data_IF_867004319514
#
_entry.id   IF_867004319514
#
_cell.length_a   1.000
_cell.length_b   1.000
_cell.length_c   1.000
_cell.angle_alpha   90.00
_cell.angle_beta   90.00
_cell.angle_gamma   90.00
#
_symmetry.space_group_name_H-M   'P 1'
#
loop_
_entity.id
_entity.type
_entity.pdbx_description
1 polymer ?
#
# COMPACT_ATOMS: atom_id res chain seq x y z
N UNK A 1 -42.44 8.41 -72.49
CA UNK A 1 -41.67 7.44 -72.20
C UNK A 1 -40.68 7.73 -71.50
N UNK A 2 -40.42 7.95 -69.99
CA UNK A 2 -39.39 8.98 -69.66
C UNK A 2 -38.24 8.00 -69.12
N UNK A 3 -36.90 8.19 -69.75
CA UNK A 3 -35.83 7.52 -69.25
C UNK A 3 -34.86 8.07 -68.09
N UNK A 4 -35.07 7.80 -67.08
CA UNK A 4 -34.31 7.99 -65.69
C UNK A 4 -32.96 8.50 -65.74
N UNK A 5 -31.91 8.99 -66.12
CA UNK A 5 -30.66 8.93 -65.76
C UNK A 5 -30.68 8.78 -64.54
N UNK A 6 -29.62 8.12 -63.74
CA UNK A 6 -29.12 7.99 -61.92
C UNK A 6 -27.97 8.81 -62.29
N UNK A 7 -27.88 9.84 -60.96
CA UNK A 7 -26.58 10.42 -60.26
C UNK A 7 -25.35 9.21 -59.86
N UNK A 8 -24.23 9.87 -59.45
CA UNK A 8 -22.82 8.68 -59.06
C UNK A 8 -22.82 8.32 -57.81
N UNK A 9 -22.51 7.83 -57.24
CA UNK A 9 -22.64 6.92 -55.65
C UNK A 9 -21.39 7.98 -54.86
N UNK A 10 -22.00 8.40 -54.06
CA UNK A 10 -21.47 9.30 -53.17
C UNK A 10 -19.75 8.49 -52.28
N UNK A 11 -18.62 9.05 -52.92
CA UNK A 11 -17.36 9.23 -52.35
C UNK A 11 -17.45 9.46 -50.76
N UNK A 12 -17.50 8.51 -49.96
CA UNK A 12 -17.96 8.32 -48.71
C UNK A 12 -16.34 8.39 -48.48
N UNK A 13 -16.03 9.73 -47.64
CA UNK A 13 -14.61 9.78 -46.93
C UNK A 13 -14.76 9.24 -45.57
N UNK A 14 -13.63 8.25 -45.82
CA UNK A 14 -13.05 7.51 -44.35
C UNK A 14 -12.18 8.40 -43.44
N UNK A 15 -13.08 9.26 -42.68
CA UNK A 15 -12.38 9.76 -41.69
C UNK A 15 -11.30 8.80 -41.14
N UNK A 16 -10.34 9.50 -40.89
CA UNK A 16 -9.06 8.62 -40.40
C UNK A 16 -9.65 8.59 -38.79
N UNK A 17 -9.85 7.42 -38.21
CA UNK A 17 -9.62 7.31 -36.88
C UNK A 17 -8.69 7.73 -36.28
N UNK A 18 -8.74 8.97 -35.66
CA UNK A 18 -7.64 9.87 -35.17
C UNK A 18 -7.33 8.48 -33.55
N UNK A 19 -6.25 7.73 -33.94
CA UNK A 19 -5.67 6.82 -32.75
C UNK A 19 -5.53 7.66 -31.40
N UNK A 20 -6.23 7.10 -30.24
CA UNK A 20 -6.73 8.10 -29.03
C UNK A 20 -5.31 7.84 -28.54
N UNK A 21 -4.30 8.63 -28.68
CA UNK A 21 -2.98 8.74 -27.87
C UNK A 21 -3.47 9.37 -26.50
N UNK A 22 -3.29 8.85 -25.70
CA UNK A 22 -3.51 8.65 -24.32
C UNK A 22 -2.54 10.34 -24.00
N UNK A 23 -3.36 11.45 -23.40
CA UNK A 23 -2.54 12.80 -23.27
C UNK A 23 -1.44 12.90 -22.30
N UNK A 24 -0.25 13.24 -22.17
CA UNK A 24 1.04 13.13 -21.57
C UNK A 24 0.29 13.33 -20.37
N UNK A 25 1.44 12.51 -19.36
CA UNK A 25 0.83 12.82 -18.05
C UNK A 25 2.20 13.95 -17.24
N UNK A 26 0.81 15.11 -16.74
CA UNK A 26 1.65 15.69 -16.14
C UNK A 26 2.72 15.77 -15.38
N UNK A 27 3.64 17.20 -15.10
CA UNK A 27 4.66 16.89 -13.89
C UNK A 27 3.89 17.84 -12.74
N UNK A 28 3.73 17.30 -11.33
CA UNK A 28 3.50 18.72 -10.46
C UNK A 28 4.40 19.16 -10.19
N UNK A 29 4.09 20.87 -10.08
CA UNK A 29 5.58 21.85 -9.58
C UNK A 29 4.86 21.77 -7.78
N UNK A 30 4.69 21.07 -7.33
CA UNK A 30 4.48 21.11 -5.45
C UNK A 30 3.44 19.34 -5.30
N UNK A 31 3.32 18.96 -3.96
CA UNK A 31 2.84 18.10 -3.87
C UNK A 31 1.52 18.43 -3.49
N UNK A 32 0.74 19.69 -3.49
CA UNK A 32 -0.78 20.28 -3.79
C UNK A 32 -1.11 20.45 -5.03
N UNK A 33 -0.40 20.30 -5.83
CA UNK A 33 -0.77 20.40 -7.56
C UNK A 33 -0.86 18.66 -7.71
N UNK A 34 0.06 17.79 -7.11
CA UNK A 34 -0.02 16.51 -7.35
C UNK A 34 -1.18 16.19 -6.65
N UNK A 35 -1.46 16.66 -5.64
CA UNK A 35 -2.79 16.11 -4.52
C UNK A 35 -4.10 16.53 -5.54
N UNK A 36 -4.04 18.18 -6.28
CA UNK A 36 -5.06 18.19 -7.44
C UNK A 36 -5.31 17.15 -8.45
N UNK A 37 -4.16 17.09 -9.37
CA UNK A 37 -3.86 15.75 -10.39
C UNK A 37 -4.66 14.31 -9.67
N UNK A 38 -4.29 14.40 -8.67
CA UNK A 38 -4.59 13.20 -8.29
C UNK A 38 -6.56 12.78 -8.28
N UNK A 39 -6.85 14.00 -7.75
CA UNK A 39 -8.07 14.49 -7.55
C UNK A 39 -8.85 14.17 -9.18
N UNK A 40 -8.09 14.95 -9.83
CA UNK A 40 -9.17 14.60 -11.17
C UNK A 40 -8.79 13.37 -12.19
N UNK A 41 -7.64 12.56 -11.97
CA UNK A 41 -7.30 11.25 -12.16
C UNK A 41 -8.32 10.12 -11.76
N UNK A 42 -8.34 10.43 -10.24
CA UNK A 42 -9.34 9.40 -9.98
C UNK A 42 -10.82 9.55 -9.82
N UNK A 43 -11.08 10.62 -9.82
CA UNK A 43 -12.62 11.43 -9.91
C UNK A 43 -13.38 10.76 -8.56
N UNK A 44 -14.57 10.61 -8.78
CA UNK A 44 -15.12 10.07 -7.92
C UNK A 44 -15.25 8.84 -7.79
N UNK A 45 -15.03 7.55 -8.05
CA UNK A 45 -14.91 6.67 -8.65
C UNK A 45 -13.58 5.91 -8.30
N UNK A 46 -12.53 6.34 -8.04
CA UNK A 46 -11.11 5.94 -7.38
C UNK A 46 -10.64 4.50 -8.36
N UNK A 47 -9.25 4.09 -8.22
CA UNK A 47 -8.65 2.66 -9.46
C UNK A 47 -9.90 1.76 -9.66
N UNK A 48 -10.85 1.48 -8.42
CA UNK A 48 -11.54 0.11 -8.86
C UNK A 48 -12.62 0.46 -9.49
N UNK A 49 -12.56 1.70 -10.43
CA UNK A 49 -13.74 1.81 -11.67
C UNK A 49 -12.93 1.33 -12.80
N UNK A 50 -13.95 0.63 -13.90
CA UNK A 50 -13.39 0.75 -15.24
C UNK A 50 -13.00 2.35 -15.57
N UNK A 51 -11.76 2.43 -16.41
CA UNK A 51 -11.22 3.43 -17.13
C UNK A 51 -10.40 4.23 -15.85
N UNK A 52 -10.36 3.96 -15.19
CA UNK A 52 -8.69 4.10 -14.18
C UNK A 52 -7.54 4.05 -14.77
N UNK A 53 -6.22 4.70 -15.00
CA UNK A 53 -5.57 3.79 -15.26
C UNK A 53 -4.36 3.66 -14.37
N UNK A 54 -3.85 3.11 -13.39
CA UNK A 54 -3.03 2.21 -13.14
C UNK A 54 -1.45 3.43 -12.56
N UNK A 55 -1.54 2.79 -14.13
CA UNK A 55 -0.44 3.58 -14.56
C UNK A 55 -0.21 5.04 -14.66
N UNK A 56 -1.28 5.66 -15.07
CA UNK A 56 -1.54 7.41 -15.03
C UNK A 56 -1.03 7.77 -13.51
N UNK A 57 -1.82 6.97 -13.08
CA UNK A 57 -1.52 7.25 -11.33
C UNK A 57 -0.24 7.36 -11.03
N UNK A 58 0.64 5.76 -11.42
CA UNK A 58 2.03 5.62 -10.95
C UNK A 58 2.90 6.78 -11.61
N UNK A 59 2.68 7.28 -13.13
CA UNK A 59 3.44 8.30 -13.59
C UNK A 59 2.94 9.97 -12.98
N UNK A 60 1.71 10.07 -12.76
CA UNK A 60 1.61 11.12 -11.50
C UNK A 60 2.46 11.48 -10.49
N UNK A 61 2.22 10.03 -9.43
CA UNK A 61 3.74 10.29 -8.59
C UNK A 61 4.94 10.23 -8.75
N UNK A 62 5.53 9.85 -10.08
CA UNK A 62 6.80 9.23 -10.26
C UNK A 62 6.77 10.69 -10.59
N UNK A 63 6.32 11.54 -11.57
CA UNK A 63 6.67 12.47 -11.79
C UNK A 63 6.83 13.77 -10.64
N UNK A 64 6.41 13.84 -9.75
CA UNK A 64 6.36 14.73 -8.48
C UNK A 64 7.68 14.85 -8.30
N UNK A 65 8.30 15.73 -8.17
CA UNK A 65 10.25 15.72 -7.62
C UNK A 65 10.15 16.05 -6.04
N UNK A 66 9.75 15.54 -5.08
CA UNK A 66 10.33 15.57 -3.87
C UNK A 66 11.01 16.75 -3.75
N UNK A 67 10.40 17.37 -2.91
CA UNK A 67 10.99 18.68 -1.88
C UNK A 67 10.50 18.65 -0.85
N UNK A 68 11.09 19.02 0.47
CA UNK A 68 11.00 19.24 1.62
C UNK A 68 10.10 20.58 1.86
N UNK A 69 10.10 21.25 1.16
CA UNK A 69 9.27 22.67 1.50
C UNK A 69 7.69 21.93 1.38
N UNK A 70 7.41 21.19 0.69
CA UNK A 70 5.95 20.76 0.46
C UNK A 70 5.59 19.82 1.61
N UNK A 71 6.16 18.87 1.92
CA UNK A 71 6.13 17.53 2.88
C UNK A 71 6.27 18.06 4.09
N UNK A 72 7.87 18.90 4.38
CA UNK A 72 7.78 18.63 6.39
C UNK A 72 7.21 18.96 7.15
N UNK A 73 5.64 19.72 6.85
CA UNK A 73 4.21 19.68 7.67
C UNK A 73 3.90 18.47 8.07
N UNK A 74 4.08 17.71 7.70
CA UNK A 74 3.64 15.86 7.47
C UNK A 74 4.54 15.10 7.79
N UNK A 75 5.81 15.68 8.08
CA UNK A 75 7.01 14.73 8.81
C UNK A 75 7.20 14.59 9.98
N UNK A 76 6.23 13.99 10.91
CA UNK A 76 6.12 13.39 12.27
C UNK A 76 6.35 12.68 12.38
N UNK A 77 8.07 12.10 13.45
CA UNK A 77 8.18 10.91 13.66
C UNK A 77 7.88 10.62 14.66
N UNK A 78 8.22 9.25 15.35
CA UNK A 78 7.69 8.97 16.90
C UNK A 78 8.95 7.40 16.79
N UNK A 79 9.94 7.73 18.20
CA UNK A 79 11.02 6.92 18.64
C UNK A 79 11.11 5.57 18.00
N UNK A 80 9.75 4.77 18.45
CA UNK A 80 10.16 3.52 18.17
C UNK A 80 8.98 2.69 16.98
N UNK A 81 8.32 3.44 15.81
CA UNK A 81 7.92 2.56 15.12
C UNK A 81 7.47 4.19 13.65
N UNK A 82 7.03 3.25 12.95
CA UNK A 82 6.83 4.29 11.59
C UNK A 82 5.74 5.25 12.11
N UNK A 83 5.15 6.11 11.65
CA UNK A 83 3.88 6.87 11.67
C UNK A 83 3.57 7.01 10.40
N UNK A 84 1.78 7.52 10.24
CA UNK A 84 1.39 7.62 9.30
C UNK A 84 1.11 8.99 9.20
N UNK A 85 0.82 9.74 8.40
CA UNK A 85 0.62 11.46 8.57
C UNK A 85 -0.31 11.56 7.14
N UNK A 86 -1.63 11.34 7.59
CA UNK A 86 -2.53 12.14 6.55
C UNK A 86 -2.31 13.26 5.44
N UNK A 87 -2.46 12.91 4.54
CA UNK A 87 -1.97 14.44 3.41
C UNK A 87 -3.47 14.78 3.18
N UNK A 88 -4.20 13.92 2.43
CA UNK A 88 -5.33 14.63 1.88
C UNK A 88 -6.33 12.60 2.06
N UNK A 89 -7.65 13.13 2.47
CA UNK A 89 -8.78 11.86 2.00
C UNK A 89 -9.36 11.48 1.12
N UNK A 90 -9.24 12.04 -0.23
CA UNK A 90 -8.89 11.64 -1.62
C UNK A 90 -10.56 12.03 -1.63
N UNK A 91 -11.55 12.61 -1.16
CA UNK A 91 -12.58 12.41 -0.79
C UNK A 91 -13.41 10.73 -0.90
N UNK A 92 -12.52 10.20 -0.19
CA UNK A 92 -13.46 8.78 0.28
C UNK A 92 -12.86 7.89 -0.83
N UNK A 93 -12.07 8.05 -2.07
CA UNK A 93 -11.71 7.21 -3.30
C UNK A 93 -10.03 6.57 -3.12
N UNK A 94 -9.26 7.81 -2.70
CA UNK A 94 -8.01 7.10 -1.74
C UNK A 94 -7.50 8.04 -1.01
N UNK A 95 -6.75 7.48 -0.42
CA UNK A 95 -5.81 7.92 1.19
C UNK A 95 -4.36 8.44 0.26
N UNK A 96 -4.03 9.65 0.20
CA UNK A 96 -2.44 9.77 0.26
C UNK A 96 -2.21 10.23 1.71
N UNK A 97 -1.27 9.87 2.23
CA UNK A 97 -0.31 10.09 3.22
C UNK A 97 1.39 9.58 3.33
N UNK A 98 1.68 10.70 4.12
CA UNK A 98 3.42 10.16 4.35
C UNK A 98 3.59 9.39 5.49
N UNK A 99 4.38 8.36 5.56
CA UNK A 99 4.61 7.25 6.41
C UNK A 99 6.58 7.96 6.97
N UNK A 100 6.57 8.49 7.83
CA UNK A 100 7.71 8.46 8.66
C UNK A 100 8.21 7.22 9.73
N UNK A 101 9.36 6.75 8.77
CA UNK A 101 10.12 5.27 9.28
C UNK A 101 11.29 5.68 9.85
N UNK A 102 11.52 5.52 11.45
CA UNK A 102 12.91 5.96 12.31
C UNK A 102 13.95 4.72 11.72
N UNK A 103 15.12 5.14 12.59
CA UNK A 103 16.43 4.22 11.82
C UNK A 103 15.89 2.82 11.98
N UNK A 104 16.47 2.40 11.41
CA UNK A 104 15.97 0.56 10.98
C UNK A 104 14.59 -0.08 11.55
N UNK A 105 13.87 0.99 11.43
CA UNK A 105 12.08 0.47 11.58
C UNK A 105 11.60 0.07 10.41
N UNK A 106 11.06 -1.33 10.48
CA UNK A 106 10.20 -1.70 9.68
C UNK A 106 8.66 -1.85 9.63
N UNK A 107 8.00 -2.57 9.03
CA UNK A 107 6.58 -3.17 8.80
C UNK A 107 6.69 -4.19 9.37
N UNK A 108 5.28 -5.27 10.11
CA UNK A 108 5.38 -6.41 9.64
C UNK A 108 5.23 -6.75 8.15
N UNK A 109 5.51 -7.94 7.87
CA UNK A 109 4.81 -8.74 6.72
C UNK A 109 3.17 -8.17 6.47
N UNK A 110 2.46 -8.16 5.68
CA UNK A 110 1.06 -7.43 5.36
C UNK A 110 0.79 -7.68 3.64
N UNK A 111 -0.46 -7.48 4.03
CA UNK A 111 -1.44 -7.07 2.76
C UNK A 111 -1.99 -6.00 2.58
N UNK A 112 -2.92 -5.61 1.72
CA UNK A 112 -3.60 -4.27 1.37
C UNK A 112 -5.33 -4.74 1.48
N UNK A 113 -5.60 -5.75 1.61
CA UNK A 113 -7.25 -5.27 1.90
C UNK A 113 -7.55 -5.51 0.73
N UNK A 114 -7.45 -5.41 -0.55
CA UNK A 114 -7.65 -5.60 -1.68
C UNK A 114 -7.61 -3.79 -2.39
N UNK A 115 -6.51 -3.20 -1.57
CA UNK A 115 -6.78 -1.92 -2.24
C UNK A 115 -5.41 -1.72 -2.98
N UNK A 116 -5.54 -0.83 -3.55
CA UNK A 116 -3.99 -0.23 -4.34
C UNK A 116 -3.09 0.21 -4.00
N UNK A 117 -1.84 0.24 -3.92
CA UNK A 117 -0.88 1.02 -3.17
C UNK A 117 0.07 1.60 -4.18
N UNK A 118 0.16 3.16 -4.54
CA UNK A 118 1.42 3.37 -4.90
C UNK A 118 2.49 3.88 -4.00
N UNK A 119 3.57 3.70 -3.96
CA UNK A 119 4.55 4.38 -2.46
C UNK A 119 5.90 5.01 -3.83
N UNK A 120 6.13 5.85 -2.66
CA UNK A 120 7.37 6.93 -3.41
C UNK A 120 8.36 7.34 -2.87
N UNK A 121 9.66 7.06 -2.71
CA UNK A 121 10.39 7.57 -1.44
C UNK A 121 10.83 9.42 -1.98
N UNK A 122 10.48 10.16 -0.71
CA UNK A 122 10.53 11.53 -0.46
C UNK A 122 11.46 11.71 -0.18
N UNK A 123 12.17 11.02 0.71
CA UNK A 123 13.68 11.30 1.76
C UNK A 123 14.01 10.40 2.16
N UNK A 124 15.50 9.73 2.44
CA UNK A 124 16.04 8.54 3.03
C UNK A 124 16.05 7.30 1.59
N UNK A 125 16.02 6.48 2.26
CA UNK A 125 15.76 4.91 1.62
C UNK A 125 15.36 4.23 1.90
N UNK A 126 14.29 3.09 1.44
CA UNK A 126 13.51 2.12 2.20
C UNK A 126 13.84 0.95 1.49
N UNK A 127 13.94 -0.20 2.03
CA UNK A 127 14.01 -2.19 1.78
C UNK A 127 12.33 -2.30 2.06
N UNK A 128 12.19 -2.18 0.59
CA UNK A 128 10.93 -3.01 -0.08
C UNK A 128 11.13 -5.05 0.02
N UNK A 129 10.82 -5.33 1.07
CA UNK A 129 10.49 -7.41 0.81
C UNK A 129 9.54 -7.49 0.59
N UNK A 130 9.69 -8.65 -0.58
CA UNK A 130 7.88 -8.85 -1.21
C UNK A 130 7.91 -10.61 -0.74
N UNK A 131 6.68 -10.76 -0.86
CA UNK A 131 6.61 -12.54 -0.43
C UNK A 131 5.73 -12.86 -0.96
N UNK A 132 5.66 -14.34 -1.25
CA UNK A 132 4.83 -14.79 -1.70
C UNK A 132 3.29 -15.22 -1.02
N UNK A 133 2.27 -15.33 -1.48
CA UNK A 133 1.08 -15.94 -0.12
C UNK A 133 1.37 -17.04 0.20
N UNK A 134 0.97 -17.79 1.68
CA UNK A 134 0.80 -18.68 1.94
C UNK A 134 0.37 -19.84 1.75
N UNK A 135 0.02 -20.73 1.06
CA UNK A 135 -0.47 -21.78 0.14
C UNK A 135 -2.06 -21.49 1.37
N UNK A 136 -2.15 -21.99 2.35
CA UNK A 136 -3.52 -21.72 3.06
C UNK A 136 -3.50 -20.69 4.47
N UNK A 137 -3.84 -19.47 4.44
CA UNK A 137 -3.74 -18.68 5.55
C UNK A 137 -4.46 -19.60 6.48
N UNK A 138 -4.02 -19.25 7.92
CA UNK A 138 -4.42 -20.02 8.93
C UNK A 138 -4.19 -18.34 10.56
N UNK A 139 -5.51 -18.03 10.76
CA UNK A 139 -5.55 -17.46 11.69
C UNK A 139 -4.84 -17.40 13.21
N UNK A 140 -4.18 -16.51 13.56
CA UNK A 140 -3.68 -16.40 14.96
C UNK A 140 -4.64 -17.40 16.27
N UNK A 141 -6.09 -16.66 16.05
CA UNK A 141 -7.31 -17.13 16.47
C UNK A 141 -7.49 -18.22 16.30
N UNK A 142 -7.41 -18.83 15.32
CA UNK A 142 -8.40 -20.25 14.95
C UNK A 142 -7.49 -21.26 15.91
N UNK A 143 -6.70 -21.37 16.88
CA UNK A 143 -6.37 -22.00 18.29
C UNK A 143 -8.15 -22.30 18.73
N UNK A 144 -8.41 -23.22 19.10
CA UNK A 144 -9.65 -23.63 20.84
C UNK A 144 -8.75 -23.15 22.01
N UNK A 145 -9.20 -22.04 22.14
CA UNK A 145 -8.95 -21.85 23.54
C UNK A 145 -8.05 -22.81 24.44
N UNK A 146 -7.23 -22.79 25.23
CA UNK A 146 -7.40 -23.71 26.48
C UNK A 146 -8.15 -23.16 27.43
N UNK A 147 -9.65 -23.68 27.11
CA UNK A 147 -9.85 -23.66 28.16
C UNK A 147 -9.88 -25.03 29.28
N UNK A 148 -8.87 -24.91 29.84
CA UNK A 148 -8.20 -25.98 31.27
C UNK A 148 -9.65 -26.52 31.94
N UNK A 149 -10.26 -27.20 31.59
CA UNK A 149 -11.53 -28.10 32.31
C UNK A 149 -11.78 -29.49 31.52
N UNK A 150 -11.27 -30.09 32.09
CA UNK A 150 -11.96 -31.93 31.88
C UNK A 150 -10.81 -33.08 31.27
N UNK A 151 -10.50 -33.50 32.38
CA UNK A 151 -10.15 -34.91 32.47
C UNK A 151 -10.95 -35.99 31.25
N UNK A 152 -10.84 -36.18 30.63
CA UNK A 152 -10.56 -37.96 30.58
C UNK A 152 -10.07 -38.49 29.17
N UNK A 153 -9.50 -39.90 29.62
CA UNK A 153 -8.45 -40.35 28.64
C UNK A 153 -9.36 -40.94 27.37
N UNK A 154 -9.14 -40.25 26.17
CA UNK A 154 -9.58 -41.59 24.85
C UNK A 154 -7.85 -41.04 24.02
N UNK A 155 -7.18 -42.08 23.72
CA UNK A 155 -6.26 -42.14 22.87
C UNK A 155 -6.56 -42.03 21.38
N UNK A 156 -7.21 -41.20 20.63
CA UNK A 156 -6.99 -40.54 19.83
C UNK A 156 -5.71 -39.62 18.81
N UNK A 157 -4.48 -40.46 18.23
CA UNK A 157 -3.67 -40.31 17.75
C UNK A 157 -3.64 -39.75 16.43
N UNK A 158 -4.51 -39.11 16.38
CA UNK A 158 -4.64 -38.39 14.86
C UNK A 158 -4.45 -36.71 15.27
N UNK A 159 -4.17 -36.25 15.95
CA UNK A 159 -3.42 -34.83 16.19
C UNK A 159 -2.43 -34.51 15.39
N UNK A 160 -2.46 -34.26 13.73
CA UNK A 160 -1.48 -33.87 12.80
C UNK A 160 -0.95 -32.75 13.84
N UNK A 161 0.52 -32.63 14.64
CA UNK A 161 1.13 -31.35 14.50
C UNK A 161 1.18 -30.58 13.24
N UNK A 162 0.79 -29.25 13.59
CA UNK A 162 0.82 -28.00 12.76
C UNK A 162 1.83 -27.94 12.06
N UNK A 163 1.94 -27.88 10.76
CA UNK A 163 3.55 -27.83 10.25
C UNK A 163 3.40 -26.47 9.98
N UNK A 164 4.74 -25.89 10.85
CA UNK A 164 5.13 -24.67 10.82
C UNK A 164 5.88 -24.57 9.10
N UNK A 165 5.48 -23.47 8.81
CA UNK A 165 5.91 -22.88 7.31
C UNK A 165 6.12 -21.73 7.21
N UNK A 166 7.40 -21.33 7.25
CA UNK A 166 7.95 -19.59 6.86
C UNK A 166 7.28 -18.91 5.38
N UNK A 167 7.16 -17.81 5.52
CA UNK A 167 6.79 -17.07 4.68
C UNK A 167 8.12 -17.53 3.36
N UNK A 168 7.85 -17.21 2.44
CA UNK A 168 8.86 -17.23 1.10
C UNK A 168 8.74 -15.87 0.44
N UNK A 169 10.11 -15.37 0.48
CA UNK A 169 10.82 -14.34 0.14
C UNK A 169 10.96 -14.26 -1.56
N UNK A 170 9.79 -13.64 -2.37
CA UNK A 170 10.18 -13.25 -3.68
C UNK A 170 11.09 -12.56 -4.51
N UNK A 171 11.44 -11.20 -3.73
CA UNK A 171 12.28 -10.38 -4.05
C UNK A 171 12.11 -9.36 -2.83
N UNK A 172 14.22 -8.97 -3.03
CA UNK A 172 13.97 -7.26 -1.99
C UNK A 172 14.73 -6.28 -2.93
N UNK A 173 14.25 -5.44 -2.52
CA UNK A 173 14.82 -4.21 -3.83
C UNK A 173 14.98 -3.37 -2.81
N UNK A 174 16.18 -2.44 -2.66
CA UNK A 174 16.45 -0.60 -2.01
C UNK A 174 15.87 0.33 -3.22
N UNK A 175 14.75 1.13 -2.49
CA UNK A 175 13.76 2.52 -3.34
C UNK A 175 15.57 3.37 -2.33
N UNK A 176 15.16 4.39 -3.51
CA UNK A 176 16.09 5.32 -3.38
C UNK A 176 14.64 7.26 -3.45
N UNK A 177 15.09 7.90 -3.29
CA UNK A 177 14.46 9.16 -3.32
C UNK A 177 13.85 9.10 -4.60
N UNK A 178 12.64 9.70 -5.01
CA UNK A 178 12.08 9.87 -5.93
C UNK A 178 11.56 8.67 -6.78
N UNK A 179 12.39 7.14 -6.28
CA UNK A 179 11.88 6.19 -7.09
C UNK A 179 10.25 5.88 -6.30
N UNK A 180 9.43 5.35 -7.51
CA UNK A 180 8.08 4.40 -6.98
C UNK A 180 7.45 3.04 -7.37
N UNK A 181 7.21 2.47 -6.57
CA UNK A 181 6.70 1.00 -6.34
C UNK A 181 5.61 1.17 -6.72
N UNK A 182 4.46 -0.18 -6.88
CA UNK A 182 3.14 -0.23 -7.21
C UNK A 182 2.91 -1.57 -6.22
N UNK A 183 2.18 -1.59 -5.34
CA UNK A 183 1.97 -2.92 -4.66
C UNK A 183 0.26 -3.11 -4.91
N UNK A 184 -0.10 -4.33 -5.02
CA UNK A 184 -1.44 -4.72 -4.09
C UNK A 184 -1.38 -6.36 -3.92
N UNK A 185 -2.34 -6.95 -3.58
CA UNK A 185 -2.66 -8.07 -2.99
C UNK A 185 -2.57 -9.50 -4.26
N UNK A 186 -2.62 -8.87 -5.75
CA UNK A 186 -2.26 -9.78 -6.75
C UNK A 186 -0.65 -10.07 -6.86
N UNK A 187 0.37 -9.14 -6.32
CA UNK A 187 1.40 -9.61 -6.35
C UNK A 187 1.99 -10.11 -5.09
N UNK A 188 1.37 -9.92 -4.18
CA UNK A 188 2.02 -10.74 -3.02
C UNK A 188 1.48 -10.07 -1.30
N UNK A 189 2.35 -10.22 -0.83
CA UNK A 189 2.79 -9.14 0.51
C UNK A 189 3.91 -8.93 0.77
N UNK A 190 3.90 -7.89 1.24
CA UNK A 190 5.49 -6.43 1.61
C UNK A 190 5.62 -6.77 3.43
N UNK A 191 7.27 -6.46 3.23
CA UNK A 191 7.62 -5.98 4.54
C UNK A 191 8.67 -4.44 3.98
N UNK A 192 8.40 -3.26 4.21
CA UNK A 192 8.74 -2.12 3.65
C UNK A 192 9.61 -1.79 5.50
N UNK A 193 10.81 -1.44 5.22
CA UNK A 193 11.78 -1.01 6.34
C UNK A 193 12.57 0.18 6.15
N UNK A 194 13.19 0.78 6.95
CA UNK A 194 14.15 1.45 6.57
C UNK A 194 16.09 0.87 7.31
N UNK A 195 16.76 0.84 5.97
CA UNK A 195 17.88 0.02 6.74
C UNK A 195 18.69 1.25 7.14
N UNK A 196 18.61 2.38 7.28
CA UNK A 196 19.59 3.40 7.98
C UNK A 196 19.54 3.11 9.20
N UNK A 197 20.72 3.43 9.67
CA UNK A 197 21.16 3.38 11.62
C UNK A 197 21.33 4.74 11.71
N UNK A 198 21.21 5.95 11.34
CA UNK A 198 21.62 6.90 11.59
C UNK A 198 20.88 8.20 11.18
N UNK A 199 19.22 7.67 10.25
CA UNK A 199 18.62 8.89 10.07
C UNK A 199 17.46 8.29 9.49
N UNK A 200 16.14 9.01 9.53
CA UNK A 200 15.03 8.85 9.31
C UNK A 200 14.77 8.46 8.03
N UNK A 201 13.99 7.75 7.02
CA UNK A 201 13.08 7.97 5.63
C UNK A 201 11.76 8.53 5.66
N UNK A 202 11.23 8.90 4.42
CA UNK A 202 10.18 9.30 4.36
C UNK A 202 9.65 8.62 3.22
N UNK A 203 8.21 8.31 3.20
CA UNK A 203 7.54 7.89 1.82
C UNK A 203 6.18 8.40 2.00
N UNK A 204 5.81 8.76 0.76
CA UNK A 204 4.31 9.01 0.14
C UNK A 204 3.49 7.39 -0.32
N UNK A 205 2.54 7.49 0.44
CA UNK A 205 1.58 6.36 0.41
C UNK A 205 0.31 6.90 0.22
N UNK A 206 -0.32 5.78 -1.28
CA UNK A 206 -1.58 6.46 -1.86
C UNK A 206 -2.22 5.22 -1.92
N UNK A 207 -3.39 4.82 -1.63
CA UNK A 207 -4.17 3.71 -1.10
C UNK A 207 -5.70 4.05 -2.44
N UNK A 208 -6.33 3.68 -3.14
CA UNK A 208 -7.33 3.24 -3.37
C UNK A 208 -7.66 1.60 -3.91
N UNK A 209 -9.02 1.91 -3.37
CA UNK A 209 -10.21 2.33 -1.95
C UNK A 209 -9.09 2.29 -0.99
N UNK A 210 -9.60 3.59 -0.09
CA UNK A 210 -8.84 3.11 1.27
C UNK A 210 -9.99 2.13 2.16
N UNK A 211 -8.50 1.45 3.05
CA UNK A 211 -8.76 0.78 3.76
C UNK A 211 -8.29 1.47 5.44
N UNK A 212 -8.90 0.39 6.10
CA UNK A 212 -8.90 0.82 7.56
C UNK A 212 -8.18 -0.16 8.33
N UNK A 213 -7.56 -1.50 8.03
CA UNK A 213 -7.58 -2.74 8.61
C UNK A 213 -6.38 -3.77 7.43
N UNK A 214 -5.60 -4.46 7.92
CA UNK A 214 -4.95 -4.83 6.85
C UNK A 214 -4.50 -6.40 7.76
N UNK A 215 -4.15 -7.47 7.50
CA UNK A 215 -3.57 -8.60 7.71
C UNK A 215 -2.17 -8.53 8.01
N UNK A 216 -1.39 -8.87 8.92
CA UNK A 216 -0.36 -9.20 9.40
C UNK A 216 0.22 -10.60 9.18
N UNK A 217 1.23 -10.91 8.65
CA UNK A 217 2.17 -12.78 9.08
C UNK A 217 3.28 -12.86 9.72
N UNK A 218 2.99 -13.68 10.11
CA UNK A 218 4.31 -14.04 10.77
C UNK A 218 5.34 -14.78 10.08
N UNK A 219 6.25 -14.03 10.14
CA UNK A 219 7.37 -14.63 8.75
C UNK A 219 8.04 -15.95 9.06
N UNK A 220 7.85 -16.55 10.15
CA UNK A 220 8.21 -17.87 10.32
C UNK A 220 7.30 -19.40 10.53
N UNK A 221 6.09 -18.85 11.15
CA UNK A 221 4.82 -19.46 10.74
C UNK A 221 4.04 -19.26 9.68
N UNK A 222 3.90 -18.18 9.08
CA UNK A 222 3.07 -17.78 7.91
C UNK A 222 1.66 -17.56 8.61
N UNK A 223 1.52 -17.51 9.83
CA UNK A 223 0.10 -17.44 10.36
C UNK A 223 -0.70 -15.90 10.67
N UNK A 224 -1.58 -15.38 9.85
CA UNK A 224 -2.31 -14.60 10.01
C UNK A 224 -2.76 -13.88 11.26
N UNK A 225 -2.49 -12.50 11.18
CA UNK A 225 -4.05 -12.39 12.67
C UNK A 225 -4.32 -10.23 11.65
N UNK A 226 -5.07 -9.85 12.15
CA UNK A 226 -5.62 -8.59 11.99
C UNK A 226 -4.65 -7.55 12.57
N UNK A 227 -4.43 -6.49 11.48
CA UNK A 227 -3.45 -5.26 12.30
C UNK A 227 -4.32 -4.57 13.62
N UNK A 228 -5.60 -4.86 13.70
CA UNK A 228 -6.39 -3.51 13.88
C UNK A 228 -6.51 -2.32 13.09
N UNK A 229 -7.67 -1.29 14.04
CA UNK A 229 -7.51 -0.27 12.89
C UNK A 229 -6.27 0.52 12.83
N UNK A 230 -5.79 0.85 11.89
CA UNK A 230 -4.69 1.74 11.40
C UNK A 230 -5.17 3.22 11.53
N UNK A 231 -4.32 3.42 12.61
CA UNK A 231 -4.84 5.42 13.08
C UNK A 231 -3.65 6.01 12.66
N UNK A 232 -4.37 7.16 12.12
CA UNK A 232 -3.14 8.34 12.21
C UNK A 232 -2.34 8.80 12.75
N UNK A 233 -1.02 9.00 12.76
CA UNK A 233 -0.23 10.09 13.76
C UNK A 233 -0.68 11.66 14.04
N UNK A 234 -1.19 12.15 12.85
CA UNK A 234 -0.94 13.17 12.08
C UNK A 234 -2.56 13.70 11.45
N UNK A 235 -3.18 14.74 10.90
CA UNK A 235 -3.69 14.74 10.18
C UNK A 235 -3.64 16.63 9.13
N UNK A 236 -3.16 16.40 8.26
CA UNK A 236 -3.24 17.85 7.45
C UNK A 236 -2.05 18.23 7.59
N UNK A 237 -1.00 17.74 8.81
CA UNK A 237 -0.29 18.56 9.18
C UNK A 237 -0.27 18.69 10.88
N UNK A 238 -1.51 18.30 11.10
CA UNK A 238 -1.40 18.67 12.64
C UNK A 238 -1.48 17.20 13.48
N UNK A 239 -0.18 16.67 14.37
CA UNK A 239 -0.67 15.95 15.17
C UNK A 239 -2.07 15.31 15.96
N UNK A 240 -2.34 14.52 16.31
CA UNK A 240 -3.84 13.73 16.37
C UNK A 240 -3.59 13.82 18.20
N UNK A 241 -4.24 14.30 18.94
CA UNK A 241 -4.02 14.51 20.18
C UNK A 241 -4.40 12.82 20.96
N UNK A 242 -5.30 12.29 20.44
CA UNK A 242 -6.27 10.84 20.72
C UNK A 242 -5.21 9.80 20.22
N UNK A 243 -3.75 10.31 19.97
CA UNK A 243 -2.78 9.11 19.27
C UNK A 243 -2.90 7.71 20.95
N UNK A 244 -2.63 6.60 20.28
CA UNK A 244 -2.99 5.44 21.23
C UNK A 244 -1.74 5.27 21.34
N UNK A 245 -1.15 5.68 22.63
CA UNK A 245 -0.10 4.59 23.03
C UNK A 245 -0.23 3.33 23.10
N UNK A 246 -0.49 2.69 21.33
CA UNK A 246 -0.63 1.59 20.90
C UNK A 246 0.38 0.72 21.57
N UNK A 247 0.50 -0.25 22.92
CA UNK A 247 1.00 -0.77 23.60
C UNK A 247 1.21 -2.56 22.43
N UNK A 248 0.63 -2.50 21.82
CA UNK A 248 0.86 -4.09 21.21
C UNK A 248 0.70 -4.43 19.96
N UNK A 249 1.75 -3.60 19.02
CA UNK A 249 2.03 -3.63 17.87
C UNK A 249 3.51 -3.39 17.80
N UNK A 250 4.12 -3.86 18.18
CA UNK A 250 6.08 -4.13 18.17
C UNK A 250 6.05 -6.04 17.53
N UNK A 251 5.89 -5.70 16.50
CA UNK A 251 6.45 -7.19 15.63
C UNK A 251 7.84 -6.78 15.36
N UNK A 252 8.57 -6.08 15.60
CA UNK A 252 10.05 -5.34 15.86
C UNK A 252 11.03 -6.02 16.85
N UNK A 253 10.34 -6.70 17.82
CA UNK A 253 10.95 -7.35 18.94
C UNK A 253 11.34 -9.08 18.88
N UNK A 254 12.39 -9.19 18.04
CA UNK A 254 13.41 -10.30 18.41
C UNK A 254 13.27 -11.49 18.95
N UNK A 255 12.39 -11.90 19.52
CA UNK A 255 12.65 -13.24 20.28
C UNK A 255 13.75 -13.66 20.48
N UNK A 256 14.79 -13.87 19.44
CA UNK A 256 16.03 -13.97 19.95
C UNK A 256 17.26 -13.33 19.92
N UNK A 257 16.75 -12.08 20.50
CA UNK A 257 18.20 -11.04 20.78
C UNK A 257 18.62 -10.30 22.36
N UNK A 258 18.09 -11.79 23.26
CA UNK A 258 18.61 -11.64 24.52
C UNK A 258 19.25 -12.80 25.02
N UNK A 259 20.54 -12.63 24.29
CA UNK A 259 22.03 -13.14 25.15
C UNK A 259 23.26 -12.54 25.11
#
# INVERSE_FOLDING_TARGET
>A
MSSTMTPPTSMVAHAAETENVPAPVPVPASLDELVKLLHAELGTKGLACEGVNVDRVKALMSNYVSNEEDWRKYAHFDKNRYTRNLVDDGNGMFNLMILAWPETVGSAIHDHSGSHCIMKILDGELQETLYDWPDKVINETDHPSDSGVGSDNSDDDSKEKEKITPMNIKKETIMHRNECAYMSDQLGLHRVSNPLKTRGSLSLHLYTPPYETCKTFNERSSKARSSGKCVYYSSRGEKLESCPAYRTCSLTSDPYKQQ
#
